data_IF_589591220129
#
_entry.id   IF_589591220129
#
_cell.length_a   1.000
_cell.length_b   1.000
_cell.length_c   1.000
_cell.angle_alpha   90.00
_cell.angle_beta   90.00
_cell.angle_gamma   90.00
#
_symmetry.space_group_name_H-M   'P 1'
#
loop_
_entity.id
_entity.type
_entity.pdbx_description
1 polymer ?
#
# COMPACT_ATOMS: atom_id res chain seq x y z
N UNK A 1 -6.39 -2.69 -29.64
CA UNK A 1 -7.16 -1.80 -28.75
C UNK A 1 -8.59 -2.05 -29.26
N UNK A 2 -9.62 -2.10 -28.13
CA UNK A 2 -10.99 -1.10 -28.55
C UNK A 2 -11.14 -0.04 -28.86
N UNK A 3 -11.93 0.09 -29.87
CA UNK A 3 -12.16 1.87 -30.08
C UNK A 3 -12.39 2.40 -29.06
N UNK A 4 -13.53 1.87 -28.43
CA UNK A 4 -14.37 2.65 -28.03
C UNK A 4 -13.70 2.98 -26.27
N UNK A 5 -12.78 2.09 -25.89
CA UNK A 5 -11.88 2.45 -24.78
C UNK A 5 -10.42 3.28 -24.26
N UNK A 6 -9.91 3.65 -25.90
CA UNK A 6 -9.21 5.01 -26.35
C UNK A 6 -10.57 6.36 -26.36
N UNK A 7 -11.35 5.95 -26.27
CA UNK A 7 -12.39 7.50 -26.70
C UNK A 7 -13.20 7.93 -25.28
N UNK A 8 -13.16 6.80 -24.44
CA UNK A 8 -13.99 7.21 -23.11
C UNK A 8 -12.67 7.28 -22.51
N UNK A 9 -11.90 7.11 -21.99
CA UNK A 9 -10.41 7.54 -21.46
C UNK A 9 -9.80 8.50 -21.89
N UNK A 10 -10.18 9.06 -23.33
CA UNK A 10 -9.78 10.30 -23.47
C UNK A 10 -10.83 11.40 -22.94
N UNK A 11 -11.89 11.18 -23.24
CA UNK A 11 -13.13 12.10 -22.52
C UNK A 11 -13.48 12.30 -21.03
N UNK A 12 -12.90 10.95 -20.18
CA UNK A 12 -12.55 10.88 -18.76
C UNK A 12 -11.51 12.30 -18.16
N UNK A 13 -10.45 12.82 -19.00
CA UNK A 13 -9.27 13.63 -18.72
C UNK A 13 -9.61 14.59 -17.77
N UNK A 14 -10.35 15.11 -17.76
CA UNK A 14 -10.62 16.34 -17.05
C UNK A 14 -11.19 16.31 -15.64
N UNK A 15 -12.07 15.35 -15.63
CA UNK A 15 -12.41 14.44 -14.47
C UNK A 15 -11.85 14.15 -13.36
N UNK A 16 -10.79 12.53 -14.40
CA UNK A 16 -9.38 12.39 -13.44
C UNK A 16 -9.10 13.38 -12.90
N UNK A 17 -8.70 14.40 -13.99
CA UNK A 17 -7.55 15.24 -13.04
C UNK A 17 -8.12 16.47 -12.24
N UNK A 18 -9.38 16.77 -12.30
CA UNK A 18 -10.33 17.11 -10.99
C UNK A 18 -10.78 16.03 -10.01
N UNK A 19 -10.46 14.78 -9.68
CA UNK A 19 -10.60 13.75 -8.84
C UNK A 19 -9.26 13.59 -8.47
N UNK A 20 -8.21 13.77 -8.60
CA UNK A 20 -6.89 13.09 -8.30
C UNK A 20 -6.66 14.55 -7.24
N UNK A 21 -6.60 16.20 -7.90
CA UNK A 21 -6.64 17.00 -7.06
C UNK A 21 -7.51 17.07 -6.28
N UNK A 22 -8.62 16.48 -5.98
CA UNK A 22 -9.38 16.81 -4.42
C UNK A 22 -8.84 15.40 -3.77
N UNK A 23 -8.62 14.35 -3.89
CA UNK A 23 -8.18 13.39 -3.52
C UNK A 23 -6.40 13.91 -3.03
N UNK A 24 -5.79 14.38 -3.68
CA UNK A 24 -4.55 15.01 -3.35
C UNK A 24 -4.29 16.15 -2.11
N UNK A 25 -5.79 17.24 -2.05
CA UNK A 25 -5.90 18.30 -0.93
C UNK A 25 -6.17 17.37 0.14
N UNK A 26 -6.59 16.37 0.32
CA UNK A 26 -7.37 16.06 1.28
C UNK A 26 -7.17 14.26 2.14
N UNK A 27 -5.82 14.28 2.04
CA UNK A 27 -4.63 13.22 1.87
C UNK A 27 -5.08 12.95 3.55
N UNK A 28 -5.39 11.37 3.40
CA UNK A 28 -5.73 10.30 4.77
C UNK A 28 -4.45 9.49 4.78
N UNK A 29 -3.60 9.52 5.88
CA UNK A 29 -2.92 8.52 6.20
C UNK A 29 -3.62 6.77 5.93
N UNK A 30 -2.32 5.54 6.51
CA UNK A 30 -2.94 4.31 6.51
C UNK A 30 -3.82 4.22 7.82
N UNK A 31 -4.96 3.11 7.22
CA UNK A 31 -6.13 2.90 8.00
C UNK A 31 -6.96 4.11 8.52
N UNK A 32 -7.16 5.47 7.99
CA UNK A 32 -7.66 6.47 8.51
C UNK A 32 -8.47 7.42 6.94
N UNK A 33 -8.01 6.50 5.95
CA UNK A 33 -8.86 6.87 4.95
C UNK A 33 -10.57 7.05 4.49
N UNK A 34 -11.42 7.23 5.59
CA UNK A 34 -12.07 7.91 5.58
C UNK A 34 -13.28 8.02 4.66
N UNK A 35 -12.58 9.14 4.27
CA UNK A 35 -13.20 10.32 3.14
C UNK A 35 -12.79 9.29 1.86
N UNK A 36 -11.76 9.46 1.63
CA UNK A 36 -11.35 8.48 0.29
C UNK A 36 -12.30 7.32 -0.40
N UNK A 37 -12.10 6.54 1.07
CA UNK A 37 -13.02 5.23 0.93
C UNK A 37 -14.35 5.31 0.66
N UNK A 38 -15.34 6.30 1.55
CA UNK A 38 -16.46 6.82 1.34
C UNK A 38 -17.07 7.46 -0.34
N UNK A 39 -15.89 7.92 -0.75
CA UNK A 39 -16.24 9.04 -2.33
C UNK A 39 -15.84 7.78 -3.01
N UNK A 40 -15.19 6.66 -3.06
CA UNK A 40 -14.88 5.19 -4.24
C UNK A 40 -15.93 4.50 -3.84
N UNK A 41 -16.71 4.17 -2.80
CA UNK A 41 -17.66 3.69 -2.13
C UNK A 41 -19.19 4.18 -2.99
N UNK A 42 -19.20 5.71 -2.87
CA UNK A 42 -20.25 6.30 -3.56
C UNK A 42 -20.20 6.17 -5.06
N UNK A 43 -19.21 5.97 -5.21
CA UNK A 43 -18.89 6.54 -6.63
C UNK A 43 -18.88 5.17 -7.44
N UNK A 44 -19.06 3.65 -6.88
CA UNK A 44 -18.83 2.64 -7.53
C UNK A 44 -20.18 2.22 -7.72
N UNK A 45 -20.85 2.34 -6.08
CA UNK A 45 -22.39 2.36 -6.37
C UNK A 45 -23.27 3.26 -7.47
N UNK A 46 -22.82 4.47 -7.45
CA UNK A 46 -23.60 5.43 -8.38
C UNK A 46 -23.30 4.86 -9.87
N UNK A 47 -22.82 3.92 -10.34
CA UNK A 47 -22.16 3.47 -11.42
C UNK A 47 -22.77 2.10 -11.85
N UNK A 48 -22.96 1.42 -10.31
CA UNK A 48 -23.96 0.51 -10.30
C UNK A 48 -23.10 -1.23 -10.35
N UNK A 49 -21.91 -1.26 -9.65
CA UNK A 49 -21.74 -1.92 -9.05
C UNK A 49 -21.85 -2.79 -7.88
N UNK A 50 -21.94 -4.07 -7.48
CA UNK A 50 -21.89 -4.28 -6.54
C UNK A 50 -20.76 -3.89 -4.81
N UNK A 51 -20.81 -3.29 -4.22
CA UNK A 51 -19.76 -3.01 -3.69
C UNK A 51 -19.81 -3.71 -2.35
N UNK A 52 -18.76 -4.04 -1.60
CA UNK A 52 -17.81 -4.54 -0.34
C UNK A 52 -17.11 -3.98 0.21
N UNK A 53 -17.36 -3.50 1.82
CA UNK A 53 -16.59 -2.35 2.06
C UNK A 53 -16.59 -2.81 3.71
N UNK A 54 -15.65 -2.39 4.80
CA UNK A 54 -15.48 -2.32 5.95
C UNK A 54 -14.83 -3.86 6.73
N UNK A 55 -15.75 -4.37 7.45
CA UNK A 55 -15.76 -5.53 8.04
C UNK A 55 -15.94 -6.92 6.80
N UNK A 56 -16.34 -6.21 5.53
CA UNK A 56 -16.36 -7.48 4.64
C UNK A 56 -15.34 -7.71 4.06
N UNK A 57 -14.46 -6.81 3.82
CA UNK A 57 -12.60 -6.99 3.19
C UNK A 57 -12.07 -6.92 3.80
N UNK A 58 -12.23 -6.48 5.36
CA UNK A 58 -10.76 -6.12 6.26
C UNK A 58 -10.84 -7.39 7.49
N UNK A 59 -9.93 -7.90 7.14
CA UNK A 59 -10.36 -9.23 8.37
C UNK A 59 -9.45 -8.50 9.29
N UNK A 60 -10.00 -8.05 10.62
CA UNK A 60 -9.64 -6.93 11.61
C UNK A 60 -8.45 -7.99 12.76
N UNK A 61 -8.14 -9.17 13.13
CA UNK A 61 -7.08 -10.19 13.23
C UNK A 61 -5.86 -10.02 12.48
N UNK A 62 -5.92 -9.49 11.19
CA UNK A 62 -4.68 -9.81 10.29
C UNK A 62 -4.13 -8.24 10.11
N UNK A 63 -5.16 -7.11 10.47
CA UNK A 63 -4.42 -5.46 10.63
C UNK A 63 -3.26 -5.46 11.50
N UNK A 64 -2.54 -4.64 11.03
CA UNK A 64 -1.13 -4.01 11.76
C UNK A 64 -0.69 -2.72 12.00
N UNK A 65 -0.36 -2.02 12.50
CA UNK A 65 -0.25 -0.69 12.96
C UNK A 65 -1.26 0.30 12.59
N UNK A 66 -2.36 -0.34 13.05
CA UNK A 66 -3.38 0.39 13.28
C UNK A 66 -3.40 1.85 14.66
N UNK A 67 -3.80 2.76 14.02
CA UNK A 67 -3.68 4.38 14.99
C UNK A 67 -4.62 4.05 16.57
N UNK A 68 -4.15 4.32 16.92
CA UNK A 68 -5.25 4.32 18.43
C UNK A 68 -6.82 4.77 18.85
N UNK A 69 -7.62 4.26 19.07
CA UNK A 69 -8.94 4.77 19.15
C UNK A 69 -8.83 6.34 18.88
N UNK A 70 -8.60 6.73 19.68
CA UNK A 70 -8.35 8.73 19.44
C UNK A 70 -8.11 9.30 18.79
N UNK A 71 -7.25 8.60 17.78
CA UNK A 71 -6.93 9.22 16.25
C UNK A 71 -8.16 8.73 15.24
N UNK A 72 -8.16 7.23 15.55
CA UNK A 72 -9.56 6.72 14.38
C UNK A 72 -10.68 7.64 14.50
N UNK A 73 -10.78 8.25 15.88
CA UNK A 73 -12.31 8.85 16.06
C UNK A 73 -11.76 10.38 15.23
N UNK A 74 -11.15 10.97 15.38
CA UNK A 74 -10.60 12.31 15.29
C UNK A 74 -10.25 12.43 13.39
N UNK A 75 -9.91 11.46 13.31
CA UNK A 75 -9.82 11.09 11.29
C UNK A 75 -11.36 11.16 10.72
N UNK A 76 -12.09 10.04 11.37
CA UNK A 76 -13.49 9.93 11.29
C UNK A 76 -14.30 10.87 11.34
N UNK A 77 -13.94 12.00 12.05
CA UNK A 77 -14.76 13.38 12.90
C UNK A 77 -14.28 14.45 11.61
N UNK A 78 -13.17 14.40 11.22
CA UNK A 78 -12.24 14.98 9.79
C UNK A 78 -12.95 15.03 8.55
N UNK A 79 -12.95 13.76 7.98
CA UNK A 79 -14.03 13.29 6.85
C UNK A 79 -15.26 13.36 6.94
N UNK A 80 -15.78 13.63 8.33
CA UNK A 80 -17.26 13.60 8.05
C UNK A 80 -17.16 15.30 7.67
N UNK A 81 -16.60 16.07 8.65
CA UNK A 81 -16.76 17.27 8.38
C UNK A 81 -15.87 17.73 6.74
N UNK A 82 -15.40 17.03 5.86
CA UNK A 82 -14.94 17.28 4.39
C UNK A 82 -16.29 16.56 3.55
N UNK A 83 -17.48 16.53 3.84
CA UNK A 83 -18.53 15.98 3.24
C UNK A 83 -18.52 14.38 3.01
N UNK A 84 -17.74 13.50 4.17
CA UNK A 84 -17.83 11.72 3.61
C UNK A 84 -19.73 11.42 4.00
N UNK A 85 -20.19 10.72 3.91
CA UNK A 85 -20.96 10.29 4.15
C UNK A 85 -21.17 9.77 5.38
N UNK A 86 -21.96 9.68 6.14
CA UNK A 86 -22.25 9.23 8.01
C UNK A 86 -22.38 7.69 7.91
N UNK A 87 -23.38 7.35 6.81
CA UNK A 87 -23.64 5.68 6.80
C UNK A 87 -22.23 5.14 7.03
N UNK A 88 -21.61 5.50 5.32
CA UNK A 88 -20.55 4.66 4.85
C UNK A 88 -19.85 4.69 5.73
N UNK A 89 -19.10 5.65 6.24
CA UNK A 89 -18.02 5.78 7.28
C UNK A 89 -18.14 5.27 8.58
N UNK A 90 -19.56 4.80 9.43
CA UNK A 90 -20.06 3.85 10.20
C UNK A 90 -19.40 2.29 10.40
N UNK A 91 -19.73 2.01 8.76
CA UNK A 91 -19.16 0.84 8.26
C UNK A 91 -17.80 0.31 8.75
N UNK A 92 -17.14 1.49 8.03
CA UNK A 92 -15.76 1.68 7.71
C UNK A 92 -14.80 2.09 9.49
N UNK A 93 -15.63 1.27 11.09
CA UNK A 93 -15.43 1.93 11.99
C UNK A 93 -14.29 0.70 12.23
N UNK A 94 -13.21 1.14 13.16
CA UNK A 94 -11.83 0.45 13.43
C UNK A 94 -10.88 0.60 12.06
N UNK A 95 -10.89 1.67 11.51
CA UNK A 95 -10.20 2.01 10.67
C UNK A 95 -10.09 0.77 9.00
N UNK A 96 -11.50 -0.06 9.10
CA UNK A 96 -11.69 -0.85 7.92
C UNK A 96 -11.83 -0.17 7.05
N UNK A 97 -11.65 0.85 6.14
CA UNK A 97 -11.71 1.90 4.52
C UNK A 97 -11.03 1.29 3.17
N UNK A 98 -10.69 -0.50 3.67
CA UNK A 98 -10.90 -1.24 2.19
C UNK A 98 -12.07 -1.11 1.45
N UNK A 99 -12.15 -0.80 0.58
CA UNK A 99 -13.19 -1.19 -0.68
C UNK A 99 -12.92 -2.11 -1.95
N UNK A 100 -14.03 -3.11 -2.02
CA UNK A 100 -13.92 -3.85 -3.29
C UNK A 100 -15.44 -3.94 -3.89
N UNK A 101 -15.17 -3.02 -5.26
CA UNK A 101 -16.11 -3.52 -5.97
C UNK A 101 -16.19 -4.60 -6.99
N UNK A 102 -17.46 -5.26 -7.19
CA UNK A 102 -17.71 -6.48 -8.44
C UNK A 102 -18.43 -6.09 -9.29
N UNK A 103 -18.02 -6.31 -10.80
CA UNK A 103 -18.84 -6.44 -11.76
C UNK A 103 -19.08 -8.06 -12.38
N UNK A 104 -20.03 -8.42 -12.35
CA UNK A 104 -20.17 -9.35 -13.11
C UNK A 104 -21.35 -9.42 -14.21
N UNK A 105 -20.19 -9.81 -15.21
CA UNK A 105 -21.24 -10.06 -16.21
C UNK A 105 -22.01 -10.95 -16.74
N UNK A 106 -22.95 -11.92 -16.00
CA UNK A 106 -23.24 -12.92 -16.09
C UNK A 106 -22.87 -14.41 -17.37
N UNK A 107 -21.14 -13.70 -18.14
CA UNK A 107 -21.40 -14.31 -18.93
C UNK A 107 -20.08 -15.05 -18.48
N UNK A 108 -19.89 -17.07 -19.07
CA UNK A 108 -18.94 -17.73 -18.07
C UNK A 108 -17.12 -16.90 -18.83
N UNK A 109 -16.28 -16.98 -17.94
CA UNK A 109 -15.52 -16.29 -18.05
C UNK A 109 -14.42 -16.20 -17.04
N UNK A 110 -12.84 -15.82 -16.67
CA UNK A 110 -12.04 -15.72 -15.83
C UNK A 110 -12.64 -14.71 -14.67
N UNK A 111 -12.23 -14.64 -13.69
CA UNK A 111 -12.10 -13.58 -12.74
C UNK A 111 -11.00 -12.68 -12.48
N UNK A 112 -10.90 -11.66 -12.78
CA UNK A 112 -10.03 -10.38 -13.14
C UNK A 112 -9.80 -9.25 -11.88
N UNK A 113 -8.81 -9.70 -11.35
CA UNK A 113 -8.75 -8.56 -10.00
C UNK A 113 -7.91 -7.11 -10.92
N UNK A 114 -8.20 -5.62 -10.14
CA UNK A 114 -7.35 -4.72 -9.96
C UNK A 114 -6.81 -4.04 -8.85
N UNK A 115 -5.68 -3.59 -8.65
CA UNK A 115 -5.58 -3.43 -7.28
C UNK A 115 -5.13 -1.63 -7.40
N UNK A 116 -5.91 -0.93 -6.57
CA UNK A 116 -5.46 0.78 -6.10
C UNK A 116 -5.25 1.32 -4.88
N UNK A 117 -4.29 1.38 -4.43
CA UNK A 117 -3.65 1.64 -2.73
C UNK A 117 -4.23 3.38 -2.73
N UNK A 118 -4.92 3.68 -1.85
CA UNK A 118 -5.72 4.84 -1.17
C UNK A 118 -5.04 5.43 -0.31
N UNK A 119 -3.80 5.32 0.32
CA UNK A 119 -3.28 5.83 1.73
C UNK A 119 -2.57 6.86 0.94
N UNK A 120 -2.20 7.80 1.98
CA UNK A 120 -1.37 9.11 2.40
C UNK A 120 -0.16 8.43 2.81
N UNK A 121 1.13 9.27 2.49
CA UNK A 121 2.12 9.57 3.55
C UNK A 121 1.91 10.42 4.30
N UNK A 122 2.62 9.98 5.60
CA UNK A 122 3.21 10.70 7.12
C UNK A 122 4.46 12.25 6.23
N UNK A 123 3.85 12.54 5.81
CA UNK A 123 4.75 14.14 4.85
C UNK A 123 3.49 15.26 5.00
N UNK A 124 4.87 16.62 5.33
CA UNK A 124 4.35 17.72 5.34
C UNK A 124 4.52 18.18 3.64
N UNK A 125 3.48 18.75 2.72
CA UNK A 125 3.74 18.89 1.71
C UNK A 125 4.10 20.54 1.57
N UNK A 126 5.08 20.60 0.52
CA UNK A 126 5.87 22.06 0.38
C UNK A 126 4.99 23.06 0.16
N UNK A 127 4.48 24.75 0.44
CA UNK A 127 3.85 25.76 0.65
C UNK A 127 4.33 26.76 0.07
N UNK A 128 5.60 26.60 -1.40
CA UNK A 128 5.89 27.70 -1.93
C UNK A 128 5.36 27.87 -3.46
N UNK A 129 5.72 28.79 -3.48
CA UNK A 129 4.83 29.30 -5.19
C UNK A 129 5.58 28.66 -6.39
N UNK A 130 6.66 28.01 -6.57
CA UNK A 130 7.53 26.95 -7.35
C UNK A 130 6.68 25.96 -7.02
N UNK A 131 5.97 25.61 -6.02
CA UNK A 131 5.68 23.60 -5.49
C UNK A 131 4.06 23.47 -6.61
N UNK A 132 3.70 23.49 -7.66
CA UNK A 132 2.32 23.52 -8.61
C UNK A 132 1.31 22.75 -7.53
N UNK A 133 1.17 22.03 -6.93
CA UNK A 133 0.21 21.76 -6.04
C UNK A 133 -0.55 23.15 -5.12
N UNK A 134 0.86 23.73 -4.49
CA UNK A 134 0.54 25.20 -4.09
C UNK A 134 0.08 26.45 -5.05
N UNK A 135 1.07 26.30 -5.90
CA UNK A 135 0.42 27.64 -6.94
C UNK A 135 -0.88 27.62 -7.40
N UNK A 136 -1.38 26.25 -7.97
CA UNK A 136 -2.29 25.57 -8.44
C UNK A 136 -3.63 25.36 -7.77
N UNK A 137 -3.34 25.39 -6.20
CA UNK A 137 -4.91 25.73 -4.98
C UNK A 137 -5.11 23.95 -5.02
N UNK A 138 -4.23 23.16 -4.87
CA UNK A 138 -5.18 21.92 -4.45
C UNK A 138 -3.43 21.32 -3.42
N UNK A 139 -2.90 21.58 -3.32
CA UNK A 139 -2.03 21.85 -2.35
C UNK A 139 -2.96 21.16 -0.73
N UNK A 140 -2.22 19.82 -0.12
CA UNK A 140 -2.37 19.31 0.96
C UNK A 140 -3.18 20.29 1.72
N UNK A 141 -4.30 19.90 2.83
CA UNK A 141 -5.04 20.85 3.86
C UNK A 141 -5.25 19.76 4.78
N UNK A 142 -4.28 18.63 4.95
CA UNK A 142 -4.04 18.07 6.21
C UNK A 142 -2.49 17.97 6.94
N UNK A 143 -2.16 19.15 7.75
CA UNK A 143 -1.27 18.90 8.28
C UNK A 143 -0.49 17.61 8.50
N UNK A 144 0.91 17.02 8.02
CA UNK A 144 1.57 15.93 8.01
C UNK A 144 1.04 14.83 7.61
N UNK A 145 0.28 15.13 6.17
CA UNK A 145 -0.12 13.88 5.13
C UNK A 145 -0.26 14.45 4.03
N UNK A 146 0.50 14.41 3.09
CA UNK A 146 0.58 14.04 1.42
C UNK A 146 0.99 13.01 0.69
N UNK A 147 -0.02 13.06 -0.09
CA UNK A 147 0.28 11.58 -0.93
C UNK A 147 1.28 12.20 -1.77
N UNK A 148 2.42 11.66 -1.36
CA UNK A 148 4.15 11.75 -1.89
C UNK A 148 4.46 10.59 -2.10
N UNK A 149 3.43 9.32 -1.99
CA UNK A 149 3.83 8.36 -3.34
C UNK A 149 2.98 8.01 -4.76
N UNK A 150 1.50 8.81 -4.96
CA UNK A 150 1.03 8.94 -5.76
C UNK A 150 -0.01 8.42 -5.96
N UNK A 151 -0.81 7.60 -4.54
CA UNK A 151 -1.90 6.92 -4.38
C UNK A 151 -2.88 7.56 -4.46
N UNK A 152 -3.41 8.90 -4.63
CA UNK A 152 -3.84 9.67 -5.30
C UNK A 152 -4.57 9.33 -6.97
N UNK A 153 -3.35 9.02 -7.37
CA UNK A 153 -3.27 8.99 -8.94
C UNK A 153 -3.80 7.29 -8.85
N UNK A 154 -3.26 6.36 -8.12
CA UNK A 154 -3.82 4.78 -8.71
C UNK A 154 -5.12 4.88 -8.33
N UNK A 155 -5.69 5.46 -7.06
CA UNK A 155 -7.21 5.72 -6.86
C UNK A 155 -7.64 6.25 -7.93
N UNK A 156 -7.85 7.65 -8.42
CA UNK A 156 -8.14 8.32 -9.77
C UNK A 156 -8.20 7.14 -10.82
N UNK A 157 -7.16 6.80 -11.35
CA UNK A 157 -7.20 5.81 -12.44
C UNK A 157 -7.95 4.41 -11.94
N UNK A 158 -8.35 4.04 -11.02
CA UNK A 158 -9.38 2.88 -10.41
C UNK A 158 -10.69 3.31 -10.70
N UNK A 159 -10.94 4.13 -10.50
CA UNK A 159 -11.76 5.06 -10.62
C UNK A 159 -12.60 5.10 -11.78
N UNK A 160 -11.69 5.95 -12.92
CA UNK A 160 -11.94 5.76 -14.59
C UNK A 160 -11.70 4.88 -15.06
N UNK A 161 -11.21 3.29 -14.39
CA UNK A 161 -11.19 1.90 -15.06
C UNK A 161 -12.65 2.16 -14.82
N UNK A 162 -13.18 1.76 -13.64
CA UNK A 162 -14.57 1.82 -13.11
C UNK A 162 -15.69 2.48 -14.20
N UNK A 163 -15.54 3.40 -14.37
CA UNK A 163 -16.59 3.74 -15.60
C UNK A 163 -16.21 3.05 -16.62
N UNK A 164 -15.40 3.02 -17.73
CA UNK A 164 -15.22 2.41 -18.70
C UNK A 164 -15.48 0.85 -18.38
N UNK A 165 -15.16 0.32 -17.97
CA UNK A 165 -15.62 -1.13 -17.99
C UNK A 165 -16.96 -1.72 -17.62
N UNK A 166 -17.75 -0.23 -17.14
CA UNK A 166 -19.08 -0.25 -17.08
C UNK A 166 -20.00 0.21 -17.92
N UNK A 167 -19.09 0.74 -18.92
CA UNK A 167 -20.31 1.54 -20.88
C UNK A 167 -19.26 0.21 -21.00
N UNK A 168 -18.94 -0.68 -20.95
CA UNK A 168 -18.44 -1.74 -22.45
C UNK A 168 -18.76 -2.79 -21.57
N UNK A 169 -19.78 -3.00 -20.52
CA UNK A 169 -19.90 -4.36 -19.67
C UNK A 169 -20.56 -5.71 -20.64
N UNK A 170 -20.97 -5.12 -21.89
CA UNK A 170 -22.01 -6.02 -22.23
C UNK A 170 -20.78 -6.70 -23.47
N UNK A 171 -19.62 -6.17 -23.60
CA UNK A 171 -18.43 -6.86 -24.30
C UNK A 171 -17.20 -7.68 -23.29
N UNK A 172 -17.85 -7.99 -22.17
CA UNK A 172 -16.63 -8.59 -21.28
C UNK A 172 -17.45 -10.01 -20.34
N UNK A 173 -16.67 -10.43 -20.25
CA UNK A 173 -16.82 -12.03 -19.70
C UNK A 173 -16.34 -12.29 -18.68
N UNK A 174 -16.96 -13.22 -17.43
CA UNK A 174 -16.49 -13.63 -16.22
C UNK A 174 -16.73 -12.79 -15.10
N UNK A 175 -15.69 -12.36 -14.27
CA UNK A 175 -15.86 -11.02 -13.01
C UNK A 175 -15.19 -10.69 -12.97
N UNK A 176 -15.36 -9.05 -12.66
CA UNK A 176 -13.73 -7.80 -12.40
C UNK A 176 -14.16 -7.34 -11.03
N UNK A 177 -12.95 -7.52 -10.42
CA UNK A 177 -12.99 -6.73 -9.18
C UNK A 177 -11.90 -5.60 -9.10
N UNK A 178 -11.99 -5.16 -8.30
CA UNK A 178 -11.86 -3.06 -8.47
C UNK A 178 -11.62 -3.28 -6.90
N UNK A 179 -10.28 -3.53 -6.66
CA UNK A 179 -9.55 -3.32 -5.18
C UNK A 179 -8.90 -2.58 -4.78
N UNK A 180 -9.72 -1.32 -3.93
CA UNK A 180 -9.45 -0.11 -3.37
C UNK A 180 -8.82 -0.32 -1.74
N UNK A 181 -7.08 -0.44 -1.90
CA UNK A 181 -6.38 -1.25 -0.36
C UNK A 181 -6.10 0.23 0.40
N UNK A 182 -6.46 0.28 1.79
CA UNK A 182 -6.25 1.24 2.40
C UNK A 182 -4.41 0.41 2.87
N UNK A 183 -3.97 1.26 3.79
CA UNK A 183 -2.69 1.26 4.34
C UNK A 183 -1.34 0.73 3.65
N UNK A 184 -1.38 1.05 2.19
CA UNK A 184 0.19 0.67 1.87
C UNK A 184 1.61 1.10 2.41
N UNK A 185 1.58 2.39 2.93
CA UNK A 185 3.14 2.76 2.49
C UNK A 185 3.86 2.29 4.44
N UNK A 186 2.73 1.66 5.05
CA UNK A 186 3.51 0.75 5.96
C UNK A 186 3.46 -0.48 6.09
N UNK A 187 2.94 -1.19 4.84
CA UNK A 187 2.93 -2.28 4.15
C UNK A 187 1.99 -3.15 5.36
N UNK A 188 0.72 -2.89 5.22
CA UNK A 188 -0.07 -2.90 6.73
C UNK A 188 -1.76 -3.43 5.81
N UNK A 189 -2.19 -3.35 4.43
CA UNK A 189 -3.34 -3.23 4.28
C UNK A 189 -3.57 -4.49 3.44
N UNK A 190 -2.66 -5.02 2.82
CA UNK A 190 -3.13 -6.29 1.62
C UNK A 190 -3.29 -7.19 2.41
N UNK A 191 -2.32 -7.55 3.31
CA UNK A 191 -3.00 -9.31 4.32
C UNK A 191 -4.28 -9.35 4.92
N UNK A 192 -4.76 -8.24 5.31
CA UNK A 192 -5.83 -7.98 6.21
C UNK A 192 -7.10 -8.44 4.77
N UNK A 193 -7.18 -7.72 3.56
CA UNK A 193 -8.00 -8.29 2.71
C UNK A 193 -7.98 -9.39 2.20
N UNK A 194 -6.48 -9.71 2.01
CA UNK A 194 -6.09 -11.10 1.41
C UNK A 194 -6.85 -12.56 2.63
N UNK A 195 -6.13 -12.11 3.91
CA UNK A 195 -7.35 -12.56 4.85
C UNK A 195 -8.55 -12.70 5.01
N UNK A 196 -9.29 -11.66 4.25
CA UNK A 196 -10.25 -11.98 4.29
C UNK A 196 -11.30 -12.36 2.98
N UNK A 197 -10.51 -13.35 2.30
CA UNK A 197 -10.61 -14.31 1.00
C UNK A 197 -10.81 -13.53 -0.11
N UNK A 198 -10.52 -11.85 0.06
CA UNK A 198 -10.86 -10.48 -1.18
C UNK A 198 -10.57 -11.14 -2.58
N UNK A 199 -9.24 -12.25 -2.59
CA UNK A 199 -8.50 -12.44 -4.32
C UNK A 199 -8.73 -14.15 -3.75
N UNK A 200 -9.19 -14.98 -3.49
CA UNK A 200 -9.23 -15.86 -3.24
C UNK A 200 -9.98 -16.56 -4.57
N UNK A 201 -10.61 -16.24 -5.18
CA UNK A 201 -10.96 -16.54 -6.80
C UNK A 201 -10.85 -15.82 -7.68
N UNK A 202 -9.74 -15.12 -7.83
CA UNK A 202 -9.09 -14.65 -8.76
C UNK A 202 -8.00 -14.94 -9.94
N UNK A 203 -8.35 -15.04 -11.10
CA UNK A 203 -7.40 -15.53 -11.68
C UNK A 203 -6.23 -14.96 -12.60
N UNK A 204 -6.86 -13.61 -12.62
CA UNK A 204 -5.69 -12.91 -13.11
C UNK A 204 -5.73 -11.52 -12.08
N UNK A 205 -4.49 -11.47 -11.44
CA UNK A 205 -4.37 -9.74 -10.83
C UNK A 205 -3.09 -9.20 -11.13
N UNK A 206 -4.01 -8.00 -11.31
CA UNK A 206 -3.07 -6.73 -11.13
C UNK A 206 -2.93 -5.71 -10.01
N UNK A 207 -1.90 -5.56 -10.15
CA UNK A 207 -1.13 -4.03 -9.06
C UNK A 207 -0.91 -2.79 -10.18
N UNK A 208 -1.01 -1.73 -9.70
CA UNK A 208 -0.11 -0.62 -10.36
C UNK A 208 0.70 0.35 -9.91
N UNK A 209 1.35 1.06 -10.02
CA UNK A 209 2.30 2.15 -9.64
C UNK A 209 2.73 3.00 -10.96
N UNK A 210 2.36 4.93 -10.44
CA UNK A 210 3.21 5.73 -11.10
C UNK A 210 4.86 6.23 -10.63
N UNK A 211 5.34 6.04 -11.86
CA UNK A 211 6.51 7.07 -11.40
C UNK A 211 7.63 6.47 -11.01
N UNK A 212 7.98 5.23 -10.67
CA UNK A 212 9.03 4.68 -9.89
C UNK A 212 10.14 4.12 -10.62
N UNK A 213 10.22 3.49 -11.66
CA UNK A 213 11.33 3.18 -12.30
C UNK A 213 11.31 3.82 -13.53
N UNK A 214 10.61 4.82 -14.12
CA UNK A 214 10.13 5.35 -15.09
C UNK A 214 9.51 6.69 -15.06
N UNK A 215 10.61 7.46 -15.71
CA UNK A 215 10.00 9.11 -15.61
C UNK A 215 9.41 10.08 -16.37
N UNK A 216 8.85 9.12 -17.83
CA UNK A 216 8.18 9.63 -18.90
C UNK A 216 7.20 9.06 -19.33
N UNK A 217 5.44 9.72 -19.13
CA UNK A 217 4.58 9.73 -19.69
C UNK A 217 4.58 8.38 -20.98
N UNK A 218 3.97 7.59 -21.43
CA UNK A 218 3.74 6.20 -22.30
C UNK A 218 4.99 5.38 -22.25
N UNK A 219 5.87 5.79 -21.13
CA UNK A 219 6.77 4.28 -20.60
C UNK A 219 6.00 3.69 -19.58
N UNK A 220 6.02 1.67 -20.11
CA UNK A 220 5.13 1.23 -19.36
C UNK A 220 5.75 -0.20 -18.69
N UNK A 221 6.37 -0.68 -17.70
CA UNK A 221 6.39 -1.93 -17.40
C UNK A 221 5.92 -2.71 -17.31
N UNK A 222 5.61 -3.99 -17.63
CA UNK A 222 4.47 -4.97 -17.88
C UNK A 222 3.83 -6.09 -16.28
N UNK A 223 5.50 -6.31 -15.90
CA UNK A 223 5.94 -7.23 -14.43
C UNK A 223 7.01 -6.75 -13.64
N UNK A 224 6.81 -5.71 -12.73
CA UNK A 224 7.44 -5.50 -11.47
C UNK A 224 8.22 -6.73 -11.44
N UNK A 225 9.81 -6.41 -10.49
CA UNK A 225 10.41 -7.72 -10.00
C UNK A 225 10.94 -6.98 -9.06
N UNK A 226 12.01 -7.37 -8.18
CA UNK A 226 12.71 -7.49 -7.12
C UNK A 226 12.26 -6.65 -5.88
N UNK A 227 10.81 -7.30 -5.57
CA UNK A 227 10.42 -7.03 -4.05
C UNK A 227 10.59 -7.58 -3.06
N UNK A 228 11.54 -6.43 -2.21
CA UNK A 228 12.11 -6.88 -0.73
C UNK A 228 10.74 -7.31 0.22
N UNK A 229 11.20 -8.24 0.74
CA UNK A 229 10.18 -8.63 2.06
C UNK A 229 10.84 -8.40 2.98
N UNK A 230 9.35 -7.40 3.90
CA UNK A 230 9.67 -6.23 4.88
C UNK A 230 9.10 -6.65 6.26
N UNK A 231 9.57 -6.99 7.83
CA UNK A 231 8.82 -6.63 8.56
C UNK A 231 8.98 -5.55 9.21
N UNK A 232 8.26 -4.97 9.86
CA UNK A 232 8.10 -3.45 10.57
C UNK A 232 7.80 -3.82 12.13
N UNK A 233 8.48 -4.13 13.14
CA UNK A 233 8.47 -3.75 14.68
C UNK A 233 8.47 -3.03 15.46
N UNK A 234 7.40 -2.65 16.46
CA UNK A 234 7.38 -1.94 17.38
C UNK A 234 7.61 -2.79 18.55
N UNK A 235 8.70 -2.39 19.50
CA UNK A 235 9.02 -3.21 20.81
C UNK A 235 9.29 -2.14 22.00
N UNK A 236 8.98 -2.80 22.96
CA UNK A 236 8.15 -1.78 24.25
C UNK A 236 9.30 -3.00 25.52
N UNK A 237 10.32 -2.32 25.60
CA UNK A 237 10.96 -2.68 26.97
C UNK A 237 10.28 -2.62 28.49
N UNK A 238 9.58 -3.09 29.33
CA UNK A 238 9.13 -2.58 30.62
C UNK A 238 10.06 -3.42 31.78
N UNK A 239 10.44 -2.17 32.48
CA UNK A 239 11.70 -2.75 33.66
C UNK A 239 11.26 -2.19 34.87
N UNK A 240 11.72 -1.62 36.13
CA UNK A 240 11.41 -1.18 37.39
C UNK A 240 12.37 0.39 37.40
N UNK A 241 11.40 1.22 37.53
CA UNK A 241 12.46 2.28 38.05
C UNK A 241 13.03 2.59 39.59
N UNK A 242 13.98 2.78 39.81
CA UNK A 242 14.81 3.45 41.06
C UNK A 242 15.85 4.23 41.08
N UNK A 243 16.19 4.65 42.11
CA UNK A 243 17.19 6.05 42.20
C UNK A 243 18.38 5.47 41.73
N UNK A 244 19.15 6.09 40.87
CA UNK A 244 20.17 5.53 40.52
C UNK A 244 21.52 5.62 41.41
N UNK A 245 21.52 6.42 42.48
CA UNK A 245 22.48 6.72 43.52
C UNK A 245 21.80 5.94 45.06
N UNK A 246 20.14 5.86 45.02
CA UNK A 246 19.79 5.51 46.58
C UNK A 246 19.70 3.97 46.59
N UNK A 247 19.21 3.77 45.69
CA UNK A 247 18.42 2.24 45.44
C UNK A 247 19.07 1.13 44.47
N UNK A 248 19.75 1.58 43.62
CA UNK A 248 20.03 1.15 42.39
C UNK A 248 20.05 -0.17 41.95
N UNK A 249 20.03 -1.42 43.03
CA UNK A 249 19.68 -2.43 42.90
C UNK A 249 18.17 -2.66 43.17
N UNK A 250 17.39 -2.11 43.07
CA UNK A 250 15.94 -2.29 42.99
C UNK A 250 15.80 -2.01 41.57
N UNK A 251 16.18 -1.48 40.87
CA UNK A 251 16.23 -1.43 39.50
C UNK A 251 16.23 -2.15 38.14
N UNK A 252 15.41 -2.57 37.21
CA UNK A 252 15.57 -3.32 36.19
C UNK A 252 15.82 -1.78 34.94
N UNK A 253 16.65 -1.86 34.31
CA UNK A 253 17.30 -0.45 33.37
C UNK A 253 16.85 -1.13 31.76
N UNK A 254 15.39 -0.65 31.23
CA UNK A 254 15.46 -0.64 30.25
C UNK A 254 15.49 -0.06 29.40
N UNK A 255 16.55 0.61 29.51
CA UNK A 255 17.17 1.86 28.79
C UNK A 255 18.55 0.85 28.20
N UNK A 256 19.26 0.25 29.08
CA UNK A 256 20.06 -0.70 28.92
C UNK A 256 19.87 -2.02 28.43
N UNK A 257 19.08 -2.62 28.58
CA UNK A 257 18.02 -3.73 27.93
C UNK A 257 18.26 -3.67 25.85
N UNK A 258 17.27 -2.04 26.16
CA UNK A 258 17.13 -1.45 24.62
C UNK A 258 18.54 -1.22 23.78
N UNK A 259 19.68 -0.43 24.64
CA UNK A 259 20.87 -0.34 24.01
C UNK A 259 21.61 -1.55 23.27
N UNK A 260 21.46 -2.86 24.47
CA UNK A 260 21.88 -4.18 23.98
C UNK A 260 21.55 -4.81 23.33
N UNK A 261 20.06 -4.60 23.21
CA UNK A 261 19.20 -5.11 21.68
C UNK A 261 19.81 -4.66 20.48
N UNK A 262 19.81 -3.22 20.44
CA UNK A 262 20.03 -2.43 19.55
C UNK A 262 21.24 -2.93 18.57
N UNK A 263 22.63 -2.73 20.13
CA UNK A 263 23.66 -3.11 19.05
C UNK A 263 24.07 -4.31 18.26
N UNK A 264 22.66 -5.86 19.40
CA UNK A 264 23.24 -6.99 18.90
C UNK A 264 22.15 -7.50 17.27
N UNK A 265 20.84 -6.31 17.51
CA UNK A 265 20.28 -6.55 15.99
C UNK A 265 21.22 -6.35 15.09
N UNK A 266 21.70 -5.38 14.78
CA UNK A 266 22.73 -4.71 14.24
C UNK A 266 24.02 -6.04 13.74
N UNK A 267 24.15 -7.02 14.81
CA UNK A 267 25.37 -7.48 14.99
C UNK A 267 25.18 -9.24 13.95
N UNK A 268 23.06 -9.05 13.75
CA UNK A 268 23.14 -10.48 13.16
C UNK A 268 24.18 -10.68 11.62
N UNK A 269 24.12 -11.85 11.20
CA UNK A 269 25.13 -12.49 10.30
C UNK A 269 24.13 -11.92 9.10
N UNK A 270 25.02 -11.65 8.01
CA UNK A 270 24.24 -11.36 6.86
C UNK A 270 24.01 -12.98 6.05
N UNK A 271 22.96 -13.28 5.72
CA UNK A 271 22.74 -14.65 4.40
C UNK A 271 23.39 -14.77 3.93
N UNK A 272 23.74 -15.94 3.27
CA UNK A 272 24.92 -16.58 2.04
C UNK A 272 23.92 -16.51 0.91
N UNK A 273 22.43 -17.12 1.17
CA UNK A 273 21.39 -17.00 -0.37
C UNK A 273 21.22 -15.58 -0.64
N UNK A 274 21.38 -14.08 0.11
CA UNK A 274 21.10 -13.31 -0.60
C UNK A 274 20.66 -12.03 0.36
N UNK A 275 20.98 -10.83 -0.10
CA UNK A 275 20.79 -9.34 0.54
C UNK A 275 19.64 -9.87 2.08
N UNK A 276 20.05 -9.25 3.16
CA UNK A 276 19.35 -9.42 4.51
C UNK A 276 19.68 -7.71 4.77
N UNK A 277 18.60 -7.26 5.60
CA UNK A 277 18.92 -5.98 6.27
C UNK A 277 18.00 -5.69 7.25
N UNK A 278 18.50 -5.12 8.30
CA UNK A 278 18.16 -5.00 9.78
C UNK A 278 18.13 -3.25 10.16
N UNK A 279 17.30 -2.63 10.73
CA UNK A 279 17.55 -0.70 11.03
C UNK A 279 16.74 -1.37 12.48
N UNK A 280 17.25 -0.31 13.35
CA UNK A 280 17.01 0.19 14.99
C UNK A 280 16.85 1.77 14.39
N UNK A 281 15.02 2.22 13.58
CA UNK A 281 15.14 3.69 13.45
C UNK A 281 14.96 4.41 14.36
N UNK A 282 14.20 4.18 15.59
CA UNK A 282 13.99 4.63 16.74
C UNK A 282 14.28 4.09 17.86
N UNK A 283 15.20 4.56 19.15
CA UNK A 283 14.95 4.34 20.53
C UNK A 283 15.05 5.52 21.45
N UNK A 284 14.01 5.49 21.71
CA UNK A 284 13.45 6.54 23.38
C UNK A 284 13.56 5.52 24.52
N UNK A 285 13.73 6.37 25.82
CA UNK A 285 14.03 5.63 26.80
C UNK A 285 14.36 6.42 28.16
N UNK A 286 14.15 6.51 29.20
CA UNK A 286 14.32 7.36 29.94
C UNK A 286 13.13 8.45 30.22
N UNK A 287 13.21 9.07 31.71
CA UNK A 287 12.57 10.15 32.28
C UNK A 287 13.24 11.42 33.02
N UNK A 288 14.63 11.44 33.11
CA UNK A 288 15.56 11.77 33.73
C UNK A 288 16.74 11.46 34.34
N UNK A 289 17.95 12.17 34.68
CA UNK A 289 19.17 11.48 34.22
C UNK A 289 19.54 11.05 35.73
N UNK A 290 18.75 11.22 36.74
CA UNK A 290 19.31 10.30 38.44
C UNK A 290 18.17 9.16 38.24
N UNK A 291 17.52 8.61 37.33
CA UNK A 291 16.48 7.90 37.02
C UNK A 291 16.64 6.13 36.31
N UNK A 292 16.65 5.12 37.09
CA UNK A 292 17.35 3.98 36.16
C UNK A 292 15.49 4.08 35.45
N UNK A 293 16.01 3.82 33.94
CA UNK A 293 14.91 3.98 33.22
C UNK A 293 13.70 2.82 33.44
N UNK A 294 12.81 2.51 33.59
CA UNK A 294 11.80 1.48 33.69
C UNK A 294 11.07 1.38 32.22
N UNK A 295 11.18 1.89 31.31
CA UNK A 295 10.37 2.23 30.44
C UNK A 295 10.82 2.41 29.14
N UNK A 296 11.30 1.55 27.69
CA UNK A 296 12.40 2.19 26.81
C UNK A 296 11.55 1.33 25.34
N UNK A 297 11.25 2.92 24.33
CA UNK A 297 10.52 2.01 23.45
C UNK A 297 11.60 2.20 22.16
N UNK A 298 11.19 0.71 21.06
CA UNK A 298 12.33 1.11 19.80
C UNK A 298 11.54 0.24 18.56
N UNK A 299 11.71 1.30 17.65
CA UNK A 299 11.03 0.82 16.23
C UNK A 299 12.24 0.16 15.40
N UNK A 300 11.60 -0.94 14.62
CA UNK A 300 13.09 -2.03 13.82
C UNK A 300 12.19 -2.10 12.92
N UNK A 301 13.11 -2.30 11.63
CA UNK A 301 12.85 -2.88 10.78
C UNK A 301 13.87 -4.18 10.20
N UNK A 302 13.05 -5.19 9.57
CA UNK A 302 14.02 -6.15 8.90
C UNK A 302 13.76 -6.03 7.34
N UNK A 303 14.34 -6.80 6.30
CA UNK A 303 14.35 -6.84 4.99
C UNK A 303 15.08 -8.34 4.82
N UNK A 304 14.71 -8.83 3.70
CA UNK A 304 15.11 -9.81 2.88
C UNK A 304 14.95 -9.46 1.73
N UNK A 305 15.94 -10.54 0.44
CA UNK A 305 15.39 -10.07 -0.68
C UNK A 305 14.60 -11.54 -1.10
N UNK A 306 14.34 -12.35 -0.41
CA UNK A 306 13.25 -13.25 -0.50
C UNK A 306 12.45 -13.16 1.09
N UNK A 307 11.06 -13.80 0.97
CA UNK A 307 10.21 -13.94 2.05
C UNK A 307 11.29 -14.97 2.98
N UNK A 308 11.65 -16.28 3.14
CA UNK A 308 12.48 -16.84 4.15
C UNK A 308 13.89 -16.03 4.72
N UNK A 309 14.65 -15.30 3.76
CA UNK A 309 16.07 -14.30 4.24
C UNK A 309 15.06 -13.34 4.78
N UNK A 310 14.16 -12.51 4.92
CA UNK A 310 13.05 -11.84 6.08
C UNK A 310 13.16 -12.51 7.06
N UNK A 311 12.19 -13.69 6.84
CA UNK A 311 11.96 -14.65 8.49
C UNK A 311 13.12 -14.76 9.06
N UNK A 312 13.84 -15.26 8.87
CA UNK A 312 14.99 -15.89 9.03
C UNK A 312 16.07 -14.43 10.42
N UNK A 313 16.21 -12.82 9.14
CA UNK A 313 16.42 -11.99 10.18
C UNK A 313 15.46 -11.84 11.34
N UNK A 314 14.19 -12.17 11.09
CA UNK A 314 13.05 -11.46 12.29
C UNK A 314 13.58 -12.64 13.07
N UNK A 315 13.57 -13.83 13.11
CA UNK A 315 13.37 -15.08 13.76
C UNK A 315 14.59 -14.69 14.39
N UNK A 316 15.84 -13.99 14.38
CA UNK A 316 16.98 -13.52 14.73
C UNK A 316 16.93 -12.49 15.67
N UNK A 317 16.46 -11.49 15.36
CA UNK A 317 15.91 -10.19 16.27
C UNK A 317 15.05 -10.49 17.44
N UNK A 318 13.92 -11.51 16.95
CA UNK A 318 13.27 -11.53 18.33
C UNK A 318 13.63 -12.43 19.33
N UNK A 319 14.96 -13.63 18.82
CA UNK A 319 15.58 -14.40 20.01
C UNK A 319 16.59 -12.71 20.81
N UNK A 320 16.98 -11.88 19.84
CA UNK A 320 18.13 -10.82 20.49
C UNK A 320 17.25 -10.27 21.12
N UNK A 321 16.01 -9.73 21.24
CA UNK A 321 15.30 -8.71 21.72
C UNK A 321 14.56 -9.14 23.31
N UNK A 322 14.36 -10.61 22.94
CA UNK A 322 14.14 -11.65 24.05
C UNK A 322 15.30 -12.17 25.48
N UNK A 323 16.42 -12.04 24.83
CA UNK A 323 17.58 -12.24 25.17
C UNK A 323 17.94 -11.07 26.36
N UNK A 324 18.39 -9.78 25.38
CA UNK A 324 18.08 -8.42 26.16
C UNK A 324 17.15 -7.97 27.27
N UNK A 325 16.01 -8.57 27.03
CA UNK A 325 15.18 -8.80 28.18
C UNK A 325 15.62 -8.96 29.03
N UNK A 326 16.01 -10.70 28.94
CA UNK A 326 16.34 -11.27 29.76
C UNK A 326 18.05 -10.80 30.49
N UNK A 327 18.67 -10.73 29.97
CA UNK A 327 19.78 -9.95 30.76
C UNK A 327 20.26 -9.30 31.30
N UNK A 328 18.76 -8.12 31.78
CA UNK A 328 18.90 -7.20 32.48
C UNK A 328 17.36 -6.87 33.12
N UNK A 329 16.73 -8.44 33.60
CA UNK A 329 15.57 -8.78 34.40
C UNK A 329 14.12 -7.65 33.89
N UNK A 330 14.24 -7.37 32.66
CA UNK A 330 13.09 -6.82 31.96
C UNK A 330 11.73 -7.43 31.06
N UNK A 331 10.93 -7.09 31.28
CA UNK A 331 9.68 -7.57 30.48
C UNK A 331 10.11 -6.82 28.61
N UNK A 332 9.52 -7.46 27.67
CA UNK A 332 9.57 -6.72 26.10
C UNK A 332 8.15 -7.50 25.44
N UNK A 333 7.45 -6.24 25.30
CA UNK A 333 6.52 -6.87 23.91
C UNK A 333 7.47 -6.27 23.13
N UNK A 334 6.37 -7.07 21.47
CA UNK A 334 7.06 -6.51 20.17
C UNK A 334 5.80 -7.04 19.23
N UNK A 335 5.34 -5.91 18.91
CA UNK A 335 4.61 -5.59 18.11
C UNK A 335 4.61 -5.27 16.71
N UNK A 336 4.06 -6.61 15.71
CA UNK A 336 4.25 -6.48 14.34
C UNK A 336 3.28 -4.72 14.06
N UNK A 337 4.18 -4.19 13.32
CA UNK A 337 3.69 -2.77 13.11
C UNK A 337 3.24 -2.83 11.55
N UNK A 338 3.74 -3.99 10.46
CA UNK A 338 3.40 -4.29 8.66
C UNK A 338 4.77 -5.32 8.36
N UNK A 339 4.40 -5.98 7.89
CA UNK A 339 5.12 -6.53 6.86
C UNK A 339 4.76 -6.37 5.25
N UNK A 340 5.41 -7.06 4.25
CA UNK A 340 5.12 -7.10 2.97
C UNK A 340 6.18 -8.76 2.50
N UNK A 341 5.71 -9.40 1.76
CA UNK A 341 6.29 -10.45 1.07
C UNK A 341 7.30 -10.15 0.30
N UNK A 342 8.42 -11.03 -0.34
CA UNK A 342 9.14 -11.01 -1.65
C UNK A 342 8.15 -11.48 -2.74
N UNK A 343 8.17 -10.78 -4.19
CA UNK A 343 6.88 -11.53 -5.01
C UNK A 343 8.01 -11.16 -6.80
N UNK A 344 7.53 -12.46 -7.53
CA UNK A 344 7.54 -11.80 -8.88
C UNK A 344 6.58 -12.07 -9.87
N UNK A 345 6.19 -11.23 -10.41
CA UNK A 345 5.41 -10.72 -11.76
C UNK A 345 5.07 -12.17 -12.67
N UNK A 346 4.16 -12.88 -12.21
CA UNK A 346 4.06 -14.12 -13.36
C UNK A 346 4.24 -13.54 -14.85
N UNK A 347 5.36 -14.57 -15.27
CA UNK A 347 6.03 -14.39 -16.84
C UNK A 347 4.90 -14.67 -18.00
N UNK A 348 4.26 -15.46 -18.22
CA UNK A 348 2.89 -15.15 -19.07
C UNK A 348 1.95 -14.06 -19.09
N UNK A 349 1.62 -13.55 -17.66
CA UNK A 349 0.85 -12.20 -17.98
C UNK A 349 1.44 -11.31 -18.29
N UNK A 350 3.00 -10.66 -17.48
CA UNK A 350 3.29 -10.32 -17.85
C UNK A 350 4.11 -9.71 -19.85
N UNK A 351 4.34 -11.42 -20.10
CA UNK A 351 4.11 -10.89 -21.85
C UNK A 351 3.05 -10.53 -22.40
N UNK A 352 1.91 -11.23 -22.31
CA UNK A 352 0.28 -10.53 -22.44
C UNK A 352 0.39 -9.25 -22.66
N UNK A 353 0.64 -8.70 -21.19
CA UNK A 353 0.38 -7.36 -20.80
C UNK A 353 1.16 -6.66 -21.73
N UNK A 354 2.44 -6.84 -22.40
CA UNK A 354 3.09 -6.13 -22.94
C UNK A 354 3.33 -6.40 -24.08
N UNK A 355 2.12 -7.33 -24.85
CA UNK A 355 1.56 -7.25 -26.42
C UNK A 355 0.72 -6.46 -26.27
N UNK A 356 -0.78 -5.93 -25.13
CA UNK A 356 -1.02 -5.31 -24.81
C UNK A 356 -1.51 -4.00 -24.64
N UNK A 357 0.03 -3.50 -24.07
CA UNK A 357 0.74 -2.57 -24.08
C UNK A 357 0.65 -1.52 -25.54
N UNK A 358 1.31 -2.50 -26.20
CA UNK A 358 1.84 -1.99 -27.52
C UNK A 358 1.39 -1.77 -28.34
N UNK A 359 -0.56 -2.26 -28.06
CA UNK A 359 -1.60 -1.32 -29.15
C UNK A 359 -1.90 -0.19 -28.49
N UNK A 360 -1.70 0.19 -27.49
CA UNK A 360 -2.32 1.38 -26.53
C UNK A 360 -2.00 2.95 -27.13
N UNK A 361 -2.47 3.51 -27.44
CA UNK A 361 -2.29 4.73 -28.10
C UNK A 361 -1.61 5.51 -26.56
N UNK A 362 -0.23 6.43 -27.32
CA UNK A 362 0.41 7.02 -26.11
C UNK A 362 1.25 5.85 -25.26
N UNK A 363 1.10 4.74 -25.20
CA UNK A 363 2.25 4.04 -25.15
C UNK A 363 3.60 3.87 -26.39
N UNK A 364 4.76 4.51 -25.56
CA UNK A 364 6.00 4.81 -26.82
C UNK A 364 7.26 3.61 -26.23
N UNK A 365 7.17 3.09 -25.03
CA UNK A 365 7.89 2.32 -24.66
C UNK A 365 7.65 1.48 -23.91
N UNK A 366 8.17 0.05 -24.25
CA UNK A 366 7.43 -1.07 -23.08
C UNK A 366 7.88 -2.05 -22.79
N UNK A 367 8.67 -2.56 -21.23
CA UNK A 367 9.30 -3.04 -21.34
C UNK A 367 8.75 -4.55 -20.13
N UNK A 368 8.98 -5.53 -20.39
CA UNK A 368 8.21 -6.88 -20.32
C UNK A 368 8.25 -7.20 -18.57
N UNK A 369 9.81 -6.80 -18.22
CA UNK A 369 9.88 -6.48 -16.84
C UNK A 369 10.94 -5.75 -16.61
N UNK A 370 10.88 -5.01 -15.10
CA UNK A 370 11.98 -3.70 -14.47
C UNK A 370 11.41 -4.08 -12.91
N UNK A 371 12.48 -3.17 -12.42
CA UNK A 371 12.79 -3.10 -11.28
C UNK A 371 11.36 -2.10 -10.65
N UNK A 372 10.46 -2.90 -9.62
CA UNK A 372 9.66 -2.61 -8.56
C UNK A 372 9.59 -1.74 -7.57
N UNK A 373 10.68 -0.99 -7.40
CA UNK A 373 11.51 -0.18 -6.48
C UNK A 373 11.53 -1.12 -4.93
N UNK A 374 11.19 -0.85 -4.04
CA UNK A 374 11.68 -1.26 -2.54
C UNK A 374 10.30 -2.48 -2.33
N UNK A 375 9.84 -2.21 -1.31
CA UNK A 375 9.06 -3.10 -0.59
C UNK A 375 7.62 -2.44 -0.51
N UNK A 376 6.47 -3.56 -1.00
CA UNK A 376 4.96 -3.34 -1.93
C UNK A 376 3.92 -4.76 -1.29
N UNK A 377 3.12 -4.06 0.05
CA UNK A 377 2.30 -4.94 0.33
C UNK A 377 1.47 -5.74 -0.73
N UNK A 378 1.36 -5.84 -2.05
CA UNK A 378 0.57 -6.10 -2.62
C UNK A 378 1.28 -7.46 -3.16
N UNK A 379 3.02 -7.65 -3.06
CA UNK A 379 3.00 -8.95 -2.67
C UNK A 379 2.05 -10.18 -2.15
N UNK A 380 1.16 -9.70 -0.68
CA UNK A 380 0.17 -10.55 -0.38
C UNK A 380 -0.69 -10.80 -1.33
N UNK A 381 -1.17 -9.92 -2.15
CA UNK A 381 -2.15 -10.11 -3.23
C UNK A 381 -1.65 -11.23 -4.36
N UNK A 382 -0.24 -10.58 -4.63
CA UNK A 382 0.12 -11.82 -5.84
C UNK A 382 0.66 -13.31 -5.49
N UNK A 383 0.95 -13.59 -4.14
CA UNK A 383 1.38 -14.59 -3.40
C UNK A 383 -0.13 -15.54 -3.36
N UNK A 384 -0.84 -14.88 -3.22
CA UNK A 384 -2.47 -15.76 -2.88
C UNK A 384 -3.16 -16.32 -4.49
N UNK A 385 -2.82 -15.09 -4.86
CA UNK A 385 -3.36 -15.00 -6.49
C UNK A 385 -2.86 -16.71 -7.42
N UNK A 386 -0.99 -16.55 -7.11
CA UNK A 386 -0.52 -17.51 -7.38
C UNK A 386 -0.32 -19.10 -6.70
N UNK A 387 -0.35 -18.77 -5.39
CA UNK A 387 -0.73 -19.86 -4.71
C UNK A 387 -2.20 -20.67 -4.95
N UNK A 388 -3.07 -20.21 -5.43
CA UNK A 388 -4.17 -20.61 -5.87
C UNK A 388 -4.24 -21.18 -7.42
N UNK A 389 -3.60 -20.93 -8.22
CA UNK A 389 -3.20 -21.09 -9.41
C UNK A 389 -3.68 -19.73 -10.77
N UNK A 390 -3.70 -19.01 -9.87
CA UNK A 390 -3.62 -17.86 -10.47
C UNK A 390 -2.68 -17.25 -11.28
N UNK A 391 -2.66 -15.92 -12.19
CA UNK A 391 -1.34 -15.45 -12.12
C UNK A 391 -1.74 -13.75 -11.99
N UNK A 392 -0.53 -13.13 -11.39
CA UNK A 392 -0.65 -12.13 -10.87
C UNK A 392 0.55 -11.22 -11.03
N UNK A 393 0.28 -9.63 -11.54
CA UNK A 393 1.59 -8.87 -12.26
C UNK A 393 1.43 -7.47 -11.68
N UNK A 394 2.48 -6.73 -11.85
CA UNK A 394 2.28 -5.30 -11.06
C UNK A 394 3.01 -4.58 -12.23
N UNK A 395 2.59 -3.67 -12.61
CA UNK A 395 2.74 -2.66 -13.69
C UNK A 395 3.10 -1.46 -13.63
N UNK A 396 4.09 -0.54 -14.14
CA UNK A 396 4.55 0.29 -13.88
C UNK A 396 3.82 1.65 -14.66
N UNK A 397 3.56 2.54 -14.63
CA UNK A 397 3.78 3.46 -15.31
C UNK A 397 4.21 4.62 -15.51
N UNK A 398 5.18 5.14 -16.33
CA UNK A 398 6.19 5.90 -16.19
C UNK A 398 5.47 7.68 -16.21
N UNK A 399 5.86 8.41 -15.39
CA UNK A 399 4.85 9.69 -15.85
C UNK A 399 6.77 10.43 -14.99
N UNK A 400 6.58 11.90 -15.70
CA UNK A 400 7.67 13.04 -14.77
C UNK A 400 6.98 13.18 -13.44
N UNK A 401 8.18 13.19 -12.61
CA UNK A 401 7.89 13.59 -11.48
C UNK A 401 8.88 14.16 -10.52
N UNK A 402 7.93 15.86 -10.37
CA UNK A 402 8.69 16.48 -9.72
C UNK A 402 9.73 16.27 -8.67
N UNK A 403 9.85 15.38 -7.56
CA UNK A 403 10.70 15.07 -6.66
C UNK A 403 10.57 13.58 -6.51
N UNK A 404 11.40 13.23 -5.97
CA UNK A 404 11.23 11.62 -5.60
C UNK A 404 10.37 11.09 -4.48
N UNK A 405 9.68 9.63 -4.79
CA UNK A 405 8.66 9.49 -3.68
C UNK A 405 9.02 9.70 -2.40
N UNK A 406 8.02 10.09 -1.62
CA UNK A 406 7.89 10.24 -0.29
C UNK A 406 8.88 11.90 0.24
N UNK A 407 9.06 12.59 -0.93
CA UNK A 407 9.41 14.15 -0.48
C UNK A 407 8.39 15.42 -0.92
N UNK A 408 8.61 16.42 0.31
CA UNK A 408 7.61 17.45 0.20
C UNK A 408 7.23 18.18 -1.04
N UNK A 409 8.27 17.75 -2.25
CA UNK A 409 7.90 18.24 -3.36
C UNK A 409 7.08 17.34 -4.81
N UNK A 410 7.07 15.74 -3.88
CA UNK A 410 6.49 14.78 -5.02
C UNK A 410 5.23 15.43 -5.87
N UNK A 411 5.35 15.18 -7.24
CA UNK A 411 4.25 15.51 -7.94
C UNK A 411 4.27 15.06 -9.37
N UNK A 412 2.73 14.18 -10.39
CA UNK A 412 2.96 13.96 -11.18
C UNK A 412 2.86 14.49 -12.13
N UNK A 413 2.99 14.19 -14.01
CA UNK A 413 2.30 14.54 -15.00
C UNK A 413 1.20 13.61 -14.88
N UNK A 414 0.06 14.56 -14.73
CA UNK A 414 -1.34 14.19 -14.86
C UNK A 414 -1.60 13.10 -16.24
N UNK A 415 -1.21 13.32 -17.10
CA UNK A 415 -1.38 12.78 -18.75
C UNK A 415 -1.20 11.50 -18.42
N UNK A 416 -0.74 10.63 -17.40
CA UNK A 416 -0.59 9.40 -16.99
C UNK A 416 -1.90 8.71 -16.17
N UNK A 417 -3.15 9.65 -15.79
CA UNK A 417 -3.70 8.72 -15.82
C UNK A 417 -4.96 8.55 -16.41
N UNK A 418 -4.68 9.30 -17.81
CA UNK A 418 -5.98 8.72 -18.71
C UNK A 418 -5.52 7.48 -19.72
N UNK A 419 -3.82 7.23 -19.41
CA UNK A 419 -2.69 6.58 -20.21
C UNK A 419 -3.02 5.18 -18.93
N UNK A 420 -2.92 5.34 -17.67
CA UNK A 420 -3.60 4.02 -16.91
C UNK A 420 -4.72 3.31 -17.16
N UNK A 421 -6.08 3.98 -17.14
CA UNK A 421 -7.20 3.81 -17.79
C UNK A 421 -6.86 3.16 -19.06
N UNK A 422 -6.62 3.85 -19.97
CA UNK A 422 -6.43 3.16 -21.58
C UNK A 422 -5.53 1.46 -20.98
N UNK A 423 -4.87 1.67 -20.60
CA UNK A 423 -3.82 0.16 -21.03
C UNK A 423 -4.69 -0.87 -19.82
N UNK A 424 -5.12 -0.10 -18.74
CA UNK A 424 -6.09 -1.52 -17.69
C UNK A 424 -7.57 -1.37 -18.24
N UNK A 425 -7.83 -0.92 -19.32
CA UNK A 425 -9.46 -1.05 -20.59
C UNK A 425 -9.16 -1.91 -21.09
N UNK A 426 -7.99 -1.79 -21.70
CA UNK A 426 -7.71 -2.52 -22.56
C UNK A 426 -6.94 -3.98 -22.36
N UNK A 427 -6.41 -4.47 -21.12
CA UNK A 427 -6.13 -5.31 -20.41
C UNK A 427 -7.34 -5.93 -20.01
N UNK A 428 -8.05 -5.51 -19.13
CA UNK A 428 -9.80 -5.76 -18.90
C UNK A 428 -10.65 -7.04 -20.20
N UNK A 429 -10.44 -6.04 -21.03
CA UNK A 429 -11.63 -6.83 -22.40
C UNK A 429 -10.93 -7.70 -22.93
N UNK A 430 -9.34 -7.53 -23.09
CA UNK A 430 -8.39 -9.08 -24.09
C UNK A 430 -8.83 -9.91 -22.43
N UNK A 431 -8.34 -9.86 -21.55
CA UNK A 431 -8.30 -10.84 -20.29
C UNK A 431 -9.90 -11.56 -20.60
N UNK A 432 -10.62 -10.83 -19.91
CA UNK A 432 -11.77 -11.23 -19.91
C UNK A 432 -12.40 -11.88 -20.75
N UNK A 433 -11.16 -11.86 -22.63
CA UNK A 433 -11.92 -12.47 -23.47
C UNK A 433 -11.25 -13.64 -23.62
N UNK A 434 -10.50 -14.29 -22.57
CA UNK A 434 -9.38 -15.56 -22.80
C UNK A 434 -9.51 -16.78 -21.67
N UNK A 435 -9.50 -18.06 -21.76
CA UNK A 435 -9.71 -19.03 -20.97
C UNK A 435 -8.31 -18.39 -19.74
N UNK A 436 -9.39 -18.69 -18.50
CA UNK A 436 -8.46 -18.98 -17.24
C UNK A 436 -7.37 -19.59 -17.58
N UNK A 437 -6.34 -18.95 -16.63
CA UNK A 437 -4.83 -20.17 -16.50
C UNK A 437 -5.00 -21.63 -16.00
N UNK A 438 -4.13 -22.18 -16.32
CA UNK A 438 -4.88 -23.83 -16.00
C UNK A 438 -4.75 -23.89 -14.49
N UNK A 439 -5.26 -24.28 -13.55
CA UNK A 439 -5.19 -24.18 -12.23
C UNK A 439 -4.41 -25.50 -11.92
#
# INVERSE_FOLDING_TARGET
MHPGIAELAAGLKERLVALRRDLHRYPEPGWTEFRTAGLVVKKLQELGYEVHYGSEVIKEEAMMGVPGPEELARRQQLALRRGADPAIVERMAGGKTGVVAVLDTGRPGPTLGFRFDMDANDVDEAREASHRPFAEGFVSENPGAMHACGHDAHTTIGLGLAEVLMAIKDELKGRIKLVFQPAEEGVRGARAMVEAGVVDDVDYMLGIHVGISRRKVGQVVCGGRGFLATTKLDVTFTGVPAHAGGEPEAGHNALLAAATAALNLHAISRHSQGATRINVGTLVAGSGRNVIPGRAEMKIETRGATTELNDFVRERAHRILQGAAMMHDVEVDVKQAGAALSGEASAQLAQKLAAIAKTVPGVTEVAEFGPAGGSEDYSYFMARVQERGGQATYVILGTEIAAGHHNSRFDINEEVLSLGVKLLGEAAYQLSNTLPPTR
#
